data_IF_256529585825
#
_entry.id   IF_256529585825
#
_cell.length_a   1.000
_cell.length_b   1.000
_cell.length_c   1.000
_cell.angle_alpha   90.00
_cell.angle_beta   90.00
_cell.angle_gamma   90.00
#
_symmetry.space_group_name_H-M   'P 1'
#
loop_
_entity.id
_entity.type
_entity.pdbx_description
1 polymer ?
#
# COMPACT_ATOMS: atom_id res chain seq x y z
N UNK A 1 7.21 -15.49 -11.40
CA UNK A 1 7.08 -14.18 -12.34
C UNK A 1 7.07 -12.73 -11.67
N UNK A 2 7.81 -12.81 -10.41
CA UNK A 2 7.53 -11.89 -9.47
C UNK A 2 7.65 -10.66 -10.02
N UNK A 3 7.99 -10.02 -11.02
CA UNK A 3 7.77 -9.05 -11.11
C UNK A 3 6.43 -8.36 -12.12
N UNK A 4 5.67 -9.46 -12.87
CA UNK A 4 4.59 -9.57 -13.42
C UNK A 4 3.27 -9.72 -12.32
N UNK A 5 3.90 -10.42 -11.22
CA UNK A 5 2.63 -10.47 -9.84
C UNK A 5 3.11 -9.05 -9.15
N UNK A 6 3.83 -8.31 -9.09
CA UNK A 6 3.74 -6.92 -8.30
C UNK A 6 3.55 -6.02 -9.58
N UNK A 7 3.77 -6.02 -10.42
CA UNK A 7 3.05 -5.31 -11.60
C UNK A 7 1.51 -5.13 -11.24
N UNK A 8 1.12 -6.42 -11.57
CA UNK A 8 -0.62 -6.34 -11.21
C UNK A 8 -1.50 -5.73 -9.80
N UNK A 9 -0.51 -6.29 -8.90
CA UNK A 9 -0.73 -5.95 -7.54
C UNK A 9 -0.78 -4.30 -7.30
N UNK A 10 0.20 -3.72 -7.80
CA UNK A 10 0.42 -2.56 -7.61
C UNK A 10 -0.59 -1.44 -8.66
N UNK A 11 -1.19 -2.32 -9.70
CA UNK A 11 -2.15 -1.60 -10.70
C UNK A 11 -3.32 -1.18 -10.28
N UNK A 12 -3.66 -2.88 -9.27
CA UNK A 12 -4.95 -3.33 -8.93
C UNK A 12 -4.93 -1.88 -7.61
N UNK A 13 -3.85 -1.87 -6.92
CA UNK A 13 -3.85 -1.18 -5.57
C UNK A 13 -4.31 1.11 -6.15
N UNK A 14 -3.24 0.90 -7.37
CA UNK A 14 -3.42 2.17 -8.01
C UNK A 14 -4.77 2.99 -8.83
N UNK A 15 -5.27 1.66 -9.32
CA UNK A 15 -6.91 1.82 -9.95
C UNK A 15 -7.83 1.73 -8.99
N UNK A 16 -7.67 1.02 -7.96
CA UNK A 16 -8.72 0.95 -6.92
C UNK A 16 -8.29 2.32 -5.77
N UNK A 17 -7.65 2.83 -5.41
CA UNK A 17 -7.21 3.65 -4.36
C UNK A 17 -7.30 5.03 -4.76
N UNK A 18 -9.26 4.91 -5.07
CA UNK A 18 -9.81 6.78 -4.74
C UNK A 18 -10.40 6.79 -3.03
N UNK A 19 -10.17 8.49 -3.07
CA UNK A 19 -10.42 8.74 -1.58
C UNK A 19 -8.91 8.95 -0.81
N UNK A 20 -8.06 9.38 -1.61
CA UNK A 20 -6.76 9.73 -1.12
C UNK A 20 -5.93 8.63 -0.35
N UNK A 21 -4.64 8.90 0.58
CA UNK A 21 -4.02 7.92 1.10
C UNK A 21 -4.27 6.91 1.76
N UNK A 22 -4.51 7.72 2.66
CA UNK A 22 -5.49 7.15 4.12
C UNK A 22 -6.28 5.50 3.38
N UNK A 23 -7.34 6.41 2.57
CA UNK A 23 -8.45 5.16 1.76
C UNK A 23 -7.63 4.39 1.23
N UNK A 24 -6.35 4.48 0.88
CA UNK A 24 -5.67 3.68 0.11
C UNK A 24 -4.99 2.02 0.86
N UNK A 25 -5.26 2.72 2.40
CA UNK A 25 -4.43 1.35 3.39
C UNK A 25 -5.20 0.49 3.30
N UNK A 26 -6.48 0.46 3.35
CA UNK A 26 -7.30 -1.29 3.35
C UNK A 26 -7.06 -2.03 2.54
N UNK A 27 -6.90 -1.23 1.24
CA UNK A 27 -6.76 -1.83 0.00
C UNK A 27 -5.59 -2.61 -0.19
N UNK A 28 -4.42 -1.70 0.33
CA UNK A 28 -2.70 -2.06 0.26
C UNK A 28 -2.50 -3.56 1.32
N UNK A 29 -3.35 -3.48 2.51
CA UNK A 29 -3.05 -4.44 3.23
C UNK A 29 -3.87 -5.96 2.71
N UNK A 30 -5.26 -5.72 2.24
CA UNK A 30 -5.49 -6.81 1.60
C UNK A 30 -4.41 -7.65 0.43
N UNK A 31 -3.85 -6.67 -0.38
CA UNK A 31 -3.52 -7.13 -1.75
C UNK A 31 -2.33 -7.30 -0.91
N UNK A 32 -1.13 -6.95 0.16
CA UNK A 32 0.08 -6.91 0.54
C UNK A 32 0.40 -7.85 1.24
N UNK A 33 -0.94 -7.88 2.18
CA UNK A 33 -0.32 -8.61 3.53
C UNK A 33 -1.58 -9.83 3.40
N UNK A 34 -2.98 -9.46 3.07
CA UNK A 34 -3.56 -10.91 2.95
C UNK A 34 -3.45 -11.95 2.03
N UNK A 35 -3.36 -11.06 0.52
CA UNK A 35 -3.33 -12.18 -0.34
C UNK A 35 -2.01 -12.66 -1.07
N UNK A 36 -0.95 -11.29 -0.98
CA UNK A 36 0.02 -12.00 -1.66
C UNK A 36 1.03 -12.25 -0.42
N UNK A 37 0.87 -11.71 0.61
CA UNK A 37 1.90 -12.37 2.58
C UNK A 37 3.57 -11.69 1.87
N UNK A 38 3.59 -10.74 1.47
CA UNK A 38 4.74 -10.09 1.04
C UNK A 38 5.20 -9.45 2.45
N UNK A 39 4.18 -8.83 2.86
CA UNK A 39 4.54 -8.06 4.08
C UNK A 39 3.35 -8.75 5.30
N UNK A 40 4.21 -9.24 6.81
CA UNK A 40 2.98 -9.16 7.67
C UNK A 40 2.61 -7.46 8.31
N UNK A 41 1.44 -7.74 9.24
CA UNK A 41 0.52 -6.71 9.43
C UNK A 41 1.67 -5.83 10.32
N UNK A 42 2.56 -6.13 11.22
CA UNK A 42 3.95 -5.65 12.01
C UNK A 42 4.84 -4.79 11.08
N UNK A 43 4.78 -5.94 9.97
CA UNK A 43 5.93 -4.77 8.71
C UNK A 43 5.42 -4.16 8.40
N UNK A 44 3.68 -3.95 7.56
CA UNK A 44 3.20 -3.24 7.30
C UNK A 44 3.31 -1.57 7.72
N UNK A 45 2.93 -1.92 9.51
CA UNK A 45 2.40 -0.74 10.59
C UNK A 45 4.28 -0.18 10.57
N UNK A 46 5.24 -0.93 10.77
CA UNK A 46 6.44 -0.21 10.51
C UNK A 46 6.82 0.65 9.59
N UNK A 47 6.67 0.07 8.70
CA UNK A 47 7.11 1.28 7.28
C UNK A 47 5.70 1.99 6.94
N UNK A 48 4.46 2.10 7.64
CA UNK A 48 3.87 3.02 7.39
C UNK A 48 3.88 3.88 8.64
N UNK A 49 4.53 3.94 9.67
CA UNK A 49 5.38 4.30 10.60
C UNK A 49 6.50 5.43 9.97
N UNK A 50 7.45 4.78 9.87
CA UNK A 50 8.58 5.10 8.90
C UNK A 50 8.10 6.27 7.63
N UNK A 51 7.22 5.33 7.08
CA UNK A 51 6.46 7.07 5.90
C UNK A 51 6.09 8.11 6.21
N UNK A 52 5.28 7.98 7.41
CA UNK A 52 5.06 9.24 8.03
C UNK A 52 6.21 10.03 8.81
N UNK A 53 7.41 9.75 9.20
CA UNK A 53 8.49 10.41 9.94
C UNK A 53 9.12 11.27 8.47
N UNK A 54 8.86 10.19 7.21
CA UNK A 54 9.79 10.77 6.06
C UNK A 54 8.67 11.95 5.32
N UNK A 55 9.33 12.96 4.43
CA UNK A 55 8.69 13.46 4.06
C UNK A 55 8.22 13.08 2.22
N UNK A 56 6.58 12.75 2.18
CA UNK A 56 6.34 12.44 0.81
C UNK A 56 6.50 10.74 1.12
N UNK A 57 6.23 9.65 1.60
CA UNK A 57 5.35 8.42 0.85
C UNK A 57 3.93 8.25 1.14
N UNK A 58 3.79 8.68 1.86
CA UNK A 58 2.14 8.97 2.40
C UNK A 58 1.39 10.00 1.16
N UNK A 59 0.35 9.68 0.25
CA UNK A 59 -0.12 10.72 -0.45
C UNK A 59 -1.32 10.94 0.17
N UNK A 60 -1.31 12.16 1.38
CA UNK A 60 -2.17 12.72 2.67
C UNK A 60 -3.20 13.33 1.92
N UNK A 61 -2.74 13.54 0.47
CA UNK A 61 -3.19 15.25 -0.15
C UNK A 61 -4.33 14.66 -1.65
N UNK A 62 -5.66 15.19 -1.10
CA UNK A 62 -6.21 15.57 -2.11
C UNK A 62 -8.18 14.85 -2.08
N UNK A 63 -8.38 15.84 -0.97
CA UNK A 63 -9.26 16.23 -0.72
C UNK A 63 -9.50 17.75 -0.85
#
# INVERSE_FOLDING_TARGET
>A
MILWELFIAFLEVGATAFGGGYAALPIIQDVIVERHHWLTMTEMTDVLALSQVTPGPIAINSA
#
